data_IF_037947737011
#
_entry.id   IF_037947737011
#
_cell.length_a   1.000
_cell.length_b   1.000
_cell.length_c   1.000
_cell.angle_alpha   90.00
_cell.angle_beta   90.00
_cell.angle_gamma   90.00
#
_symmetry.space_group_name_H-M   'P 1'
#
loop_
_entity.id
_entity.type
_entity.pdbx_description
1 polymer ?
#
# COMPACT_ATOMS: atom_id res chain seq x y z
N UNK A 1 10.10 4.53 12.56
CA UNK A 1 9.11 5.84 12.29
C UNK A 1 8.01 5.08 11.61
N UNK A 2 6.25 5.14 12.14
CA UNK A 2 5.73 4.95 11.69
C UNK A 2 4.75 5.38 10.64
N UNK A 3 4.06 5.29 9.62
CA UNK A 3 3.57 5.75 9.13
C UNK A 3 1.70 6.82 9.78
N UNK A 4 1.73 7.78 9.40
CA UNK A 4 0.80 8.77 10.17
C UNK A 4 0.17 9.76 8.90
N UNK A 5 -0.59 10.51 9.19
CA UNK A 5 -1.51 11.08 7.88
C UNK A 5 -0.24 12.42 7.79
N UNK A 6 -0.60 12.76 6.80
CA UNK A 6 0.38 13.59 5.81
C UNK A 6 1.76 13.03 6.17
N UNK A 7 2.20 11.72 6.02
CA UNK A 7 3.28 11.39 6.05
C UNK A 7 3.74 11.37 4.43
N UNK A 8 4.70 10.90 4.25
CA UNK A 8 5.08 10.61 2.91
C UNK A 8 5.96 9.47 2.58
N UNK A 9 5.38 8.29 1.97
CA UNK A 9 5.67 6.60 1.81
C UNK A 9 5.65 6.22 0.96
N UNK A 10 7.24 5.33 0.71
CA UNK A 10 7.10 4.96 0.22
C UNK A 10 6.86 3.22 0.11
N UNK A 11 6.30 3.01 -1.04
CA UNK A 11 6.02 1.04 -0.90
C UNK A 11 5.62 0.52 -2.27
N UNK A 12 6.37 -0.60 -1.99
CA UNK A 12 6.10 -2.17 -3.06
C UNK A 12 4.85 -2.61 -2.72
N UNK A 13 4.09 -2.79 -3.72
CA UNK A 13 3.02 -3.07 -3.51
C UNK A 13 2.80 -4.31 -4.76
N UNK A 14 1.74 -5.31 -4.68
CA UNK A 14 1.89 -6.48 -5.90
C UNK A 14 -0.17 -6.45 -5.55
N UNK A 15 -0.94 -6.38 -6.21
CA UNK A 15 -2.02 -6.24 -6.33
C UNK A 15 -2.49 -7.65 -6.93
N UNK A 16 -3.01 -8.53 -6.22
CA UNK A 16 -3.87 -9.56 -6.95
C UNK A 16 -5.52 -9.44 -6.67
N UNK A 17 -6.08 -10.09 -8.10
CA UNK A 17 -7.35 -10.46 -7.59
C UNK A 17 -7.99 -11.50 -7.48
N UNK A 18 -9.27 -12.07 -7.01
CA UNK A 18 -9.68 -12.80 -6.69
C UNK A 18 -8.98 -14.14 -7.03
N UNK A 19 -8.78 -14.45 -8.39
CA UNK A 19 -8.50 -15.37 -9.18
C UNK A 19 -7.04 -15.57 -8.81
N UNK A 20 -6.14 -14.57 -8.28
CA UNK A 20 -4.86 -14.88 -7.78
C UNK A 20 -3.93 -14.06 -8.66
N UNK A 21 -4.30 -13.79 -10.22
CA UNK A 21 -3.42 -12.84 -10.87
C UNK A 21 -2.97 -11.42 -10.88
N UNK A 22 -2.63 -11.30 -11.07
CA UNK A 22 -1.62 -9.66 -10.39
C UNK A 22 -2.26 -9.10 -11.15
N UNK A 23 -2.85 -8.07 -10.91
CA UNK A 23 -3.55 -6.83 -11.55
C UNK A 23 -2.29 -6.29 -11.92
N UNK A 24 -1.66 -5.59 -10.84
CA UNK A 24 -0.58 -4.49 -10.53
C UNK A 24 0.64 -4.79 -10.03
N UNK A 25 1.82 -4.24 -9.72
CA UNK A 25 2.90 -4.75 -9.13
C UNK A 25 3.62 -3.14 -9.56
N UNK A 26 3.93 -2.90 -8.29
CA UNK A 26 6.26 -1.94 -8.61
C UNK A 26 6.59 -2.79 -8.66
N UNK A 27 6.84 -4.49 -8.78
CA UNK A 27 7.84 -4.94 -8.73
C UNK A 27 8.49 -5.00 -9.95
N UNK A 28 9.93 -4.51 -10.32
CA UNK A 28 10.25 -3.91 -11.37
C UNK A 28 10.33 -2.34 -11.85
N UNK A 29 9.68 -1.97 -11.06
CA UNK A 29 8.97 0.01 -11.65
C UNK A 29 10.01 0.68 -10.10
N UNK A 30 9.41 1.82 -10.48
CA UNK A 30 9.88 2.75 -9.24
C UNK A 30 8.88 2.31 -8.03
N UNK A 31 8.70 2.54 -6.63
CA UNK A 31 7.87 1.90 -5.69
C UNK A 31 6.54 3.34 -5.88
N UNK A 32 5.77 2.92 -5.40
CA UNK A 32 4.77 3.89 -5.19
C UNK A 32 4.73 4.87 -4.07
N UNK A 33 4.93 6.23 -4.62
CA UNK A 33 4.80 6.65 -3.41
C UNK A 33 3.84 7.90 -3.20
N UNK A 34 3.20 7.71 -2.27
CA UNK A 34 1.88 8.61 -1.59
C UNK A 34 2.05 9.16 -0.62
N UNK A 35 0.96 10.19 -0.21
CA UNK A 35 0.76 10.97 0.97
C UNK A 35 -0.23 9.97 1.90
N UNK A 36 -0.08 9.46 2.89
CA UNK A 36 -0.93 9.10 3.83
C UNK A 36 -2.23 9.97 4.35
N UNK A 37 -3.71 9.98 3.97
CA UNK A 37 -4.28 10.83 4.24
C UNK A 37 -5.34 11.39 3.03
N UNK A 38 -4.52 11.15 2.08
CA UNK A 38 -4.98 12.23 0.53
C UNK A 38 -5.78 11.24 0.04
N UNK A 39 -6.01 10.24 0.20
CA UNK A 39 -6.76 8.92 -0.64
C UNK A 39 -5.95 8.80 -1.64
N UNK A 40 -4.74 9.34 -2.25
CA UNK A 40 -4.26 8.44 -3.33
C UNK A 40 -4.30 7.49 -3.62
N UNK A 41 -4.40 6.69 -2.74
CA UNK A 41 -4.71 5.07 -2.92
C UNK A 41 -6.12 4.22 -2.29
N UNK A 42 -5.97 3.25 -2.13
CA UNK A 42 -6.97 2.97 -1.77
C UNK A 42 -7.58 2.43 -0.67
N UNK A 43 -8.95 3.71 -0.07
CA UNK A 43 -9.09 3.54 1.64
C UNK A 43 -8.09 2.05 2.20
N UNK A 44 -8.94 1.28 2.12
CA UNK A 44 -8.32 -0.49 3.02
C UNK A 44 -6.83 -0.14 3.10
N UNK A 45 -6.32 0.07 1.73
CA UNK A 45 -4.55 -0.10 1.72
C UNK A 45 -4.29 0.65 2.99
N UNK A 46 -4.88 1.89 2.72
CA UNK A 46 -4.32 3.02 3.30
C UNK A 46 -3.92 2.95 4.81
N UNK A 47 -5.53 2.90 5.30
CA UNK A 47 -6.09 1.87 6.80
C UNK A 47 -4.88 0.96 7.01
N UNK A 48 -4.51 -0.07 6.42
CA UNK A 48 -3.79 -1.38 6.47
C UNK A 48 -2.18 -0.67 6.43
N UNK A 49 -2.33 0.04 6.16
CA UNK A 49 -0.70 0.88 6.09
C UNK A 49 -0.56 1.71 6.99
N UNK A 50 -1.69 2.82 7.88
CA UNK A 50 -1.48 3.23 9.02
C UNK A 50 -0.91 2.46 10.38
N UNK A 51 0.18 3.43 10.73
CA UNK A 51 0.94 2.84 11.94
C UNK A 51 1.81 1.90 12.06
N UNK A 52 2.24 1.30 10.59
CA UNK A 52 3.10 0.66 10.06
C UNK A 52 4.10 0.84 9.98
N UNK A 53 5.79 0.22 10.18
CA UNK A 53 6.98 0.72 10.32
C UNK A 53 7.43 0.64 8.91
N UNK A 54 8.64 1.32 8.36
CA UNK A 54 9.35 0.76 7.30
C UNK A 54 10.12 -0.63 7.74
N UNK A 55 9.83 -1.26 6.16
CA UNK A 55 10.07 -2.30 5.98
C UNK A 55 9.36 -3.73 6.04
N UNK A 56 8.03 -3.28 6.70
CA UNK A 56 7.29 -3.89 7.68
C UNK A 56 6.54 -4.45 6.22
N UNK A 57 6.25 -5.80 6.00
CA UNK A 57 5.68 -6.49 4.96
C UNK A 57 4.28 -6.91 5.16
N UNK A 58 3.30 -6.64 5.24
CA UNK A 58 1.73 -6.95 5.22
C UNK A 58 1.28 -7.25 4.29
N UNK A 59 -0.09 -8.16 4.34
CA UNK A 59 -1.15 -8.67 3.58
C UNK A 59 -2.45 -7.95 3.33
N UNK A 60 -2.71 -7.29 2.47
CA UNK A 60 -4.39 -6.77 2.82
C UNK A 60 -5.03 -7.01 1.68
N UNK A 61 -6.12 -8.32 2.28
CA UNK A 61 -7.36 -9.01 1.42
C UNK A 61 -8.06 -7.40 1.78
N UNK A 62 -8.82 -6.87 0.34
CA UNK A 62 -9.65 -6.09 0.25
C UNK A 62 -10.75 -6.65 -0.78
N UNK A 63 -11.31 -7.27 0.15
CA UNK A 63 -13.15 -7.40 0.13
C UNK A 63 -13.82 -5.83 -0.41
N UNK A 64 -14.85 -6.49 -1.22
CA UNK A 64 -15.24 -5.43 -2.50
C UNK A 64 -16.68 -4.54 -1.29
#
# INVERSE_FOLDING_TARGET
MQVKYNAKVSIDYTLKNDAGDVVDTSKGREPLVFTAGKQEILPALEQALMGKTKGENIQVSLTP
#
